data_IF_619420737295
#
_entry.id   IF_619420737295
#
_cell.length_a   1.000
_cell.length_b   1.000
_cell.length_c   1.000
_cell.angle_alpha   90.00
_cell.angle_beta   90.00
_cell.angle_gamma   90.00
#
_symmetry.space_group_name_H-M   'P 1'
#
loop_
_entity.id
_entity.type
_entity.pdbx_description
1 polymer ?
#
# COMPACT_ATOMS: atom_id res chain seq x y z
N UNK A 1 12.16 20.92 -20.81
CA UNK A 1 12.59 19.98 -20.37
C UNK A 1 12.11 18.81 -21.26
N UNK A 2 13.27 17.75 -21.21
CA UNK A 2 12.74 16.36 -22.25
C UNK A 2 11.94 15.45 -21.10
N UNK A 3 11.13 14.43 -21.63
CA UNK A 3 9.81 13.05 -20.81
C UNK A 3 10.82 12.42 -21.15
N UNK A 4 10.28 11.15 -20.81
CA UNK A 4 10.60 9.88 -20.77
C UNK A 4 9.30 9.17 -20.91
N UNK A 5 8.82 8.29 -22.03
CA UNK A 5 7.98 7.64 -21.96
C UNK A 5 8.09 6.18 -21.22
N UNK A 6 7.22 5.77 -20.55
CA UNK A 6 7.12 4.69 -19.59
C UNK A 6 5.80 3.61 -19.31
N UNK A 7 6.13 2.58 -20.00
CA UNK A 7 5.15 1.45 -19.67
C UNK A 7 4.70 1.31 -18.18
N UNK A 8 3.12 0.51 -17.98
CA UNK A 8 2.98 0.70 -16.95
C UNK A 8 3.82 -0.38 -15.95
N UNK A 9 3.96 -1.33 -16.80
CA UNK A 9 5.25 -2.64 -16.13
C UNK A 9 6.44 -1.86 -15.74
N UNK A 10 7.01 -0.93 -16.61
CA UNK A 10 7.83 -0.54 -16.27
C UNK A 10 7.87 0.54 -14.73
N UNK A 11 6.84 0.79 -14.21
CA UNK A 11 6.06 1.82 -13.91
C UNK A 11 6.63 1.13 -12.58
N UNK A 12 5.67 0.08 -12.50
CA UNK A 12 5.69 -1.00 -11.47
C UNK A 12 6.79 -1.46 -11.05
N UNK A 13 7.92 -1.51 -11.96
CA UNK A 13 9.08 -2.45 -11.44
C UNK A 13 10.12 -1.11 -11.13
N UNK A 14 10.04 -0.15 -11.46
CA UNK A 14 10.84 1.09 -11.38
C UNK A 14 10.33 1.45 -9.64
N UNK A 15 9.28 1.49 -9.36
CA UNK A 15 8.70 2.07 -8.05
C UNK A 15 9.12 0.47 -7.23
N UNK A 16 8.54 -0.61 -7.81
CA UNK A 16 9.29 -2.16 -7.03
C UNK A 16 10.42 -2.12 -5.92
N UNK A 17 11.64 -1.97 -7.39
CA UNK A 17 13.05 -1.67 -7.06
C UNK A 17 13.05 -1.25 -6.07
N UNK A 18 12.79 0.37 -6.18
CA UNK A 18 12.66 1.88 -5.77
C UNK A 18 12.69 1.48 -4.17
N UNK A 19 11.99 0.83 -4.07
CA UNK A 19 11.16 0.43 -2.49
C UNK A 19 12.46 -0.81 -1.58
N UNK A 20 12.66 -2.00 -2.45
CA UNK A 20 13.27 -3.07 -2.22
C UNK A 20 14.71 -2.74 -1.94
N UNK A 21 15.20 -1.67 -2.67
CA UNK A 21 16.45 -1.32 -2.77
C UNK A 21 17.03 -0.16 -1.32
N UNK A 22 15.54 0.41 -0.57
CA UNK A 22 15.37 0.98 0.28
C UNK A 22 15.07 0.15 1.71
N UNK A 23 14.81 -1.07 1.38
CA UNK A 23 14.50 -2.21 2.80
C UNK A 23 13.67 -2.21 3.15
N UNK A 24 12.39 -2.59 1.88
CA UNK A 24 11.04 -2.96 2.01
C UNK A 24 10.93 -4.40 2.23
N UNK A 25 10.10 -5.80 2.19
CA UNK A 25 10.32 -6.89 2.08
C UNK A 25 9.32 -6.95 0.41
N UNK A 26 9.09 -7.68 -0.06
CA UNK A 26 8.46 -7.71 -1.06
C UNK A 26 6.83 -7.57 -1.47
N UNK A 27 6.57 -8.04 0.16
CA UNK A 27 5.03 -7.77 0.21
C UNK A 27 4.95 -6.21 0.16
N UNK A 28 5.42 -5.45 1.31
CA UNK A 28 5.41 -3.86 1.23
C UNK A 28 6.11 -2.94 -0.36
N UNK A 29 6.30 -3.66 -0.95
CA UNK A 29 7.06 -3.23 -1.94
C UNK A 29 6.28 -3.14 -3.17
N UNK A 30 5.63 -4.62 -3.16
CA UNK A 30 4.61 -4.84 -4.08
C UNK A 30 3.20 -4.28 -4.48
N UNK A 31 2.81 -4.09 -2.94
CA UNK A 31 1.09 -3.71 -2.75
C UNK A 31 1.74 -1.98 -3.17
N UNK A 32 2.87 -1.24 -2.99
CA UNK A 32 2.99 0.33 -2.86
C UNK A 32 3.26 0.63 -4.45
N UNK A 33 3.82 -0.75 -5.13
CA UNK A 33 4.07 -0.60 -6.68
C UNK A 33 2.73 -0.92 -7.30
N UNK A 34 1.98 -1.67 -6.72
CA UNK A 34 0.98 -1.71 -7.53
C UNK A 34 -0.14 -0.67 -7.52
N UNK A 35 -0.53 0.17 -6.41
CA UNK A 35 -0.99 1.28 -5.93
C UNK A 35 -0.23 2.52 -7.15
N UNK A 36 1.07 2.65 -6.75
CA UNK A 36 1.85 4.14 -7.74
C UNK A 36 1.57 3.86 -9.51
N UNK A 37 1.43 2.37 -9.69
CA UNK A 37 1.15 1.62 -11.47
C UNK A 37 -0.21 2.46 -11.51
N UNK A 38 -1.61 2.19 -10.79
CA UNK A 38 -2.69 2.33 -10.77
C UNK A 38 -2.72 4.13 -10.63
N UNK A 39 -1.76 4.62 -10.10
CA UNK A 39 -2.16 5.96 -9.97
C UNK A 39 -1.76 6.89 -11.34
N UNK A 40 -0.45 6.24 -12.02
CA UNK A 40 -0.02 6.45 -12.83
C UNK A 40 -1.73 6.52 -14.53
N UNK A 41 -1.69 5.15 -14.04
CA UNK A 41 -2.64 4.33 -15.06
C UNK A 41 -3.66 5.78 -15.29
N UNK A 42 -4.74 6.14 -13.91
CA UNK A 42 -5.59 6.85 -13.72
C UNK A 42 -5.44 8.31 -13.52
N UNK A 43 -4.02 8.44 -14.46
CA UNK A 43 -3.62 10.01 -14.52
C UNK A 43 -3.61 10.95 -12.75
N UNK A 44 -3.66 10.02 -11.99
CA UNK A 44 -3.56 10.54 -10.43
C UNK A 44 -1.83 10.57 -10.13
N UNK A 45 -1.59 11.79 -10.79
CA UNK A 45 0.31 11.84 -10.93
C UNK A 45 0.80 11.93 -9.85
N UNK A 46 0.07 12.75 -8.63
CA UNK A 46 0.35 12.94 -7.62
C UNK A 46 0.27 11.88 -6.57
N UNK A 47 0.02 11.12 -6.72
CA UNK A 47 -0.01 9.85 -6.05
C UNK A 47 0.70 8.41 -6.54
N UNK A 48 1.07 8.52 -8.13
CA UNK A 48 1.77 8.21 -8.38
C UNK A 48 3.35 7.84 -8.49
N UNK A 49 4.85 7.61 -9.14
CA UNK A 49 6.20 7.93 -9.22
C UNK A 49 6.53 9.47 -8.29
N UNK A 50 5.67 10.47 -8.32
CA UNK A 50 5.72 11.90 -7.46
C UNK A 50 5.66 11.50 -6.15
N UNK A 51 4.99 10.33 -5.63
CA UNK A 51 5.10 9.77 -4.31
C UNK A 51 6.86 9.26 -3.67
N UNK A 52 7.21 8.05 -4.43
CA UNK A 52 8.30 7.02 -4.19
C UNK A 52 9.35 8.10 -3.62
N UNK A 53 9.61 8.76 -4.12
CA UNK A 53 10.95 10.05 -3.04
C UNK A 53 10.61 10.29 -1.52
N UNK A 54 9.26 10.67 -1.55
CA UNK A 54 8.93 10.89 -0.23
C UNK A 54 8.61 9.40 0.94
N UNK A 55 8.38 8.50 0.22
CA UNK A 55 8.43 7.51 0.70
C UNK A 55 9.57 6.36 1.04
N UNK A 56 10.55 6.80 -0.07
CA UNK A 56 11.88 6.51 0.57
C UNK A 56 12.57 7.37 1.77
N UNK A 57 12.10 8.50 1.77
CA UNK A 57 12.44 9.11 2.50
C UNK A 57 11.82 8.45 4.39
N UNK A 58 10.49 8.27 3.92
CA UNK A 58 10.34 7.85 5.26
C UNK A 58 10.61 6.25 5.41
N UNK A 59 11.01 5.51 4.81
CA UNK A 59 11.65 4.42 5.44
C UNK A 59 13.27 4.44 5.71
N UNK A 60 13.98 5.51 5.35
CA UNK A 60 14.99 5.61 5.70
C UNK A 60 14.90 6.64 6.97
N UNK A 61 14.31 7.22 6.81
CA UNK A 61 13.88 8.00 8.61
C UNK A 61 13.57 6.88 9.83
N UNK A 62 13.39 5.54 9.15
CA UNK A 62 12.39 4.93 10.37
C UNK A 62 11.04 5.06 10.57
N UNK A 63 10.38 6.13 9.77
CA UNK A 63 9.25 6.41 10.00
C UNK A 63 8.36 5.85 9.91
N UNK A 64 8.69 4.32 9.01
CA UNK A 64 8.00 3.56 8.23
C UNK A 64 9.08 2.04 8.35
N UNK A 65 8.29 0.80 9.13
CA UNK A 65 9.06 -0.41 8.95
C UNK A 65 8.08 -0.82 7.72
N UNK A 66 9.13 -0.49 6.51
CA UNK A 66 9.23 -1.47 5.46
C UNK A 66 8.92 -2.73 4.95
N UNK A 67 9.07 -3.63 6.54
CA UNK A 67 9.02 -5.63 6.74
C UNK A 67 8.05 -5.54 8.34
N UNK A 68 7.24 -4.55 8.43
CA UNK A 68 5.53 -4.61 9.32
C UNK A 68 4.96 -5.46 7.92
N UNK A 69 4.05 -6.26 9.25
CA UNK A 69 3.23 -6.93 8.34
C UNK A 69 1.81 -6.13 9.33
N UNK A 70 0.87 -6.41 8.54
CA UNK A 70 -0.59 -5.64 9.11
C UNK A 70 -1.24 -7.30 9.98
N UNK A 71 -2.00 -6.77 11.02
CA UNK A 71 -3.28 -7.54 11.82
C UNK A 71 -3.80 -7.55 11.62
N UNK A 72 -5.06 -8.10 10.78
CA UNK A 72 -6.25 -8.53 10.23
C UNK A 72 -6.96 -8.67 11.71
N UNK A 73 -8.03 -8.58 12.09
CA UNK A 73 -9.01 -8.92 13.47
C UNK A 73 -10.65 -8.64 12.74
N UNK A 74 -11.10 -9.58 12.71
CA UNK A 74 -12.99 -9.51 12.61
C UNK A 74 -13.32 -9.41 13.82
N UNK A 75 -13.75 -8.50 14.46
CA UNK A 75 -13.90 -7.82 15.33
C UNK A 75 -15.12 -8.38 16.29
N UNK A 76 -16.20 -7.80 15.19
CA UNK A 76 -17.39 -8.43 14.97
C UNK A 76 -17.87 -9.09 14.23
N UNK A 77 -18.91 -9.82 13.40
CA UNK A 77 -18.95 -10.17 11.79
C UNK A 77 -19.38 -9.34 10.94
N UNK A 78 -19.44 -7.76 11.26
CA UNK A 78 -19.26 -6.53 10.44
C UNK A 78 -18.09 -5.41 10.54
N UNK A 79 -17.57 -5.80 11.74
CA UNK A 79 -16.57 -4.83 12.09
C UNK A 79 -15.11 -5.34 12.12
N UNK A 80 -14.19 -5.05 10.95
CA UNK A 80 -12.59 -5.86 10.75
C UNK A 80 -12.05 -4.43 11.26
N UNK A 81 -10.76 -4.88 12.20
CA UNK A 81 -10.28 -3.63 12.46
C UNK A 81 -8.58 -4.39 11.44
N UNK A 82 -7.71 -3.71 11.23
CA UNK A 82 -6.15 -3.37 10.79
C UNK A 82 -5.44 -2.76 11.19
N UNK A 83 -4.95 -3.64 11.95
CA UNK A 83 -3.07 -2.97 12.66
C UNK A 83 -2.03 -2.57 11.85
N UNK A 84 -1.76 -1.80 11.37
CA UNK A 84 -0.13 -1.53 10.60
C UNK A 84 1.06 -1.85 11.02
N UNK A 85 0.78 -1.81 12.64
CA UNK A 85 2.52 -1.71 13.06
C UNK A 85 3.71 -0.85 12.43
N UNK A 86 2.80 -0.07 11.80
CA UNK A 86 3.89 1.11 11.05
C UNK A 86 4.16 0.95 9.50
N UNK A 87 3.58 -0.88 9.26
CA UNK A 87 3.95 -0.54 7.44
C UNK A 87 3.32 0.90 6.73
N UNK A 88 3.48 0.26 5.06
CA UNK A 88 2.69 1.28 4.55
C UNK A 88 1.15 1.01 4.21
N UNK A 89 0.36 1.86 4.02
CA UNK A 89 -1.02 1.54 4.02
C UNK A 89 -1.65 1.17 3.06
N UNK A 90 -0.86 0.94 1.51
CA UNK A 90 -0.85 -0.19 0.88
C UNK A 90 -1.43 -1.83 0.98
N UNK A 91 -0.40 -1.95 2.06
CA UNK A 91 -0.12 -3.32 2.13
C UNK A 91 -1.64 -3.79 3.15
N UNK A 92 -1.53 -3.10 4.24
CA UNK A 92 -2.62 -2.80 5.00
C UNK A 92 -3.96 -3.03 4.65
N UNK A 93 -3.82 -2.40 3.29
CA UNK A 93 -5.25 -2.58 2.37
C UNK A 93 -5.02 -3.47 2.25
N UNK A 94 -4.45 -4.07 1.17
CA UNK A 94 -4.28 -5.34 0.26
C UNK A 94 -4.77 -6.40 1.43
N UNK A 95 -4.19 -6.68 2.60
CA UNK A 95 -4.37 -7.58 3.47
C UNK A 95 -5.80 -7.75 3.92
N UNK A 96 -6.20 -6.35 4.58
CA UNK A 96 -7.73 -6.26 4.98
C UNK A 96 -9.22 -6.12 4.01
N UNK A 97 -9.18 -5.16 3.37
CA UNK A 97 -9.51 -5.21 2.17
C UNK A 97 -10.59 -6.86 1.61
N UNK A 98 -10.45 -7.68 1.17
CA UNK A 98 -10.78 -9.36 1.19
C UNK A 98 -11.45 -9.12 2.45
N UNK A 99 -11.02 -9.28 3.49
CA UNK A 99 -11.94 -9.74 4.74
C UNK A 99 -13.15 -8.76 4.79
N UNK A 100 -12.73 -7.61 4.79
CA UNK A 100 -13.71 -6.56 4.31
C UNK A 100 -15.04 -6.76 3.35
N UNK A 101 -14.49 -7.24 2.24
CA UNK A 101 -15.49 -7.70 1.25
C UNK A 101 -16.73 -9.03 1.99
N UNK A 102 -16.31 -9.48 2.33
CA UNK A 102 -16.42 -11.23 2.70
C UNK A 102 -17.61 -10.50 3.90
N UNK A 103 -17.13 -10.18 4.70
CA UNK A 103 -18.09 -9.48 6.13
C UNK A 103 -19.01 -8.53 5.65
N UNK A 104 -18.80 -7.62 4.31
CA UNK A 104 -20.60 -7.08 3.57
C UNK A 104 -21.11 -7.91 3.10
N UNK A 105 -20.25 -8.91 1.98
CA UNK A 105 -21.28 -9.95 1.73
C UNK A 105 -22.30 -10.68 2.45
N UNK A 106 -21.67 -11.22 3.41
CA UNK A 106 -22.02 -11.83 4.29
C UNK A 106 -23.38 -11.33 5.00
N UNK A 107 -23.33 -9.91 5.75
CA UNK A 107 -23.90 -9.02 6.72
C UNK A 107 -24.85 -8.06 6.02
N UNK A 108 -24.59 -7.76 4.59
CA UNK A 108 -24.97 -6.20 4.01
C UNK A 108 -24.25 -5.17 4.38
N UNK A 109 -23.42 -5.20 5.29
CA UNK A 109 -22.60 -3.91 5.49
C UNK A 109 -21.51 -3.92 6.48
N UNK A 110 -20.39 -3.91 6.38
CA UNK A 110 -19.31 -3.77 6.76
C UNK A 110 -18.67 -2.55 7.33
N UNK A 111 -17.71 -2.45 8.27
CA UNK A 111 -16.70 -1.29 8.46
C UNK A 111 -15.48 -1.62 8.91
N UNK A 112 -14.28 -1.15 8.04
CA UNK A 112 -12.82 -1.48 8.32
C UNK A 112 -11.95 0.02 9.40
N UNK A 113 -11.64 -0.73 10.15
CA UNK A 113 -10.77 0.71 10.79
C UNK A 113 -9.15 0.14 10.92
N UNK A 114 -8.29 1.05 10.07
CA UNK A 114 -6.95 0.87 9.77
C UNK A 114 -6.62 1.62 11.15
N UNK A 115 -5.36 1.22 11.61
CA UNK A 115 -4.16 2.25 12.83
C UNK A 115 -3.04 1.57 12.15
N UNK A 116 -2.34 2.60 12.83
CA UNK A 116 -0.91 2.58 12.73
C UNK A 116 -0.44 2.04 11.36
N UNK A 117 -0.82 3.00 10.37
CA UNK A 117 -0.66 3.17 9.03
C UNK A 117 0.19 4.02 8.75
N UNK A 118 1.15 4.06 7.62
CA UNK A 118 1.74 5.62 6.61
C UNK A 118 0.83 5.71 5.50
#
# INVERSE_FOLDING_TARGET
MATTALTLDEIYALAHDAMTANGCNDENASALADIVTRAERDGSHSHGLFRIPGYVKALRSGKVDGKASPTVTRVTPAVIRCEGHGCFAPLAQASALPVLAEAASEIGVAALSLTGIH
#
